data_IF_385630302683
#
_entry.id   IF_385630302683
#
_cell.length_a   1.000
_cell.length_b   1.000
_cell.length_c   1.000
_cell.angle_alpha   90.00
_cell.angle_beta   90.00
_cell.angle_gamma   90.00
#
_symmetry.space_group_name_H-M   'P 1'
#
loop_
_entity.id
_entity.type
_entity.pdbx_description
1 polymer ?
#
# COMPACT_ATOMS: atom_id res chain seq x y z
N UNK A 1 -2.61 3.16 -15.81
CA UNK A 1 -1.77 2.55 -14.76
C UNK A 1 -2.81 2.28 -13.34
N UNK A 2 -2.30 1.72 -12.19
CA UNK A 2 -2.89 2.20 -11.03
C UNK A 2 -2.51 1.87 -10.35
N UNK A 3 -2.57 2.44 -8.77
CA UNK A 3 -1.75 2.17 -7.62
C UNK A 3 -2.75 1.26 -6.74
N UNK A 4 -1.80 0.59 -5.92
CA UNK A 4 -2.38 -0.16 -5.45
C UNK A 4 -1.72 0.20 -3.73
N UNK A 5 -3.10 0.13 -2.74
CA UNK A 5 -2.76 0.63 -1.49
C UNK A 5 -1.90 -0.16 -0.59
N UNK A 6 -0.78 0.43 -0.16
CA UNK A 6 -0.15 -0.04 1.16
C UNK A 6 0.12 0.16 2.60
N UNK A 7 -0.08 -1.03 3.24
CA UNK A 7 -0.29 -0.99 4.95
C UNK A 7 0.70 -1.59 5.43
N UNK A 8 1.16 -1.08 6.62
CA UNK A 8 1.81 -1.54 7.64
C UNK A 8 1.30 -2.22 8.90
N UNK A 9 0.73 -3.73 8.84
CA UNK A 9 0.42 -4.12 9.87
C UNK A 9 1.14 -4.34 11.30
N UNK A 10 2.67 -4.29 10.70
CA UNK A 10 3.62 -4.43 12.13
C UNK A 10 4.24 -3.12 12.03
N UNK A 11 4.86 -2.56 13.28
CA UNK A 11 5.50 -1.36 13.10
C UNK A 11 7.31 -1.43 12.28
N UNK A 12 7.04 -1.05 11.15
CA UNK A 12 8.21 -1.48 10.36
C UNK A 12 8.96 -0.17 9.71
N UNK A 13 10.17 -0.12 9.49
CA UNK A 13 11.24 1.04 10.01
C UNK A 13 11.11 1.57 8.08
N UNK A 14 10.81 3.05 8.28
CA UNK A 14 10.62 3.69 6.91
C UNK A 14 11.53 3.81 5.87
N UNK A 15 13.09 3.06 6.06
CA UNK A 15 14.01 2.80 5.59
C UNK A 15 13.30 1.86 4.85
N UNK A 16 13.03 0.67 5.09
CA UNK A 16 12.40 -0.24 4.47
C UNK A 16 11.05 0.05 3.65
N UNK A 17 10.57 0.86 3.91
CA UNK A 17 9.27 1.32 2.97
C UNK A 17 9.82 2.31 1.70
N UNK A 18 10.90 3.24 1.88
CA UNK A 18 11.67 4.01 1.03
C UNK A 18 12.62 2.74 -0.09
N UNK A 19 12.98 1.90 0.47
CA UNK A 19 13.74 1.20 0.04
C UNK A 19 13.03 0.74 -0.97
N UNK A 20 11.55 -0.16 -0.88
CA UNK A 20 10.78 -0.88 -1.76
C UNK A 20 9.91 0.47 -2.91
N UNK A 21 10.10 1.54 -2.68
CA UNK A 21 9.43 2.39 -3.40
C UNK A 21 10.57 3.11 -4.37
N UNK A 22 11.63 3.20 -3.61
CA UNK A 22 13.31 3.24 -4.93
C UNK A 22 12.94 1.99 -5.45
N UNK A 23 13.09 0.84 -5.01
CA UNK A 23 13.39 -0.62 -6.01
C UNK A 23 12.34 -0.59 -6.86
N UNK A 24 11.18 -0.22 -6.76
CA UNK A 24 10.25 -0.02 -7.69
C UNK A 24 10.50 0.58 -9.04
N UNK A 25 11.38 1.39 -9.04
CA UNK A 25 11.62 2.54 -10.37
C UNK A 25 13.16 2.08 -11.07
N UNK A 26 13.96 1.37 -10.57
CA UNK A 26 14.84 0.09 -11.24
C UNK A 26 14.68 -0.69 -12.00
N UNK A 27 15.34 -1.03 -12.89
CA UNK A 27 16.83 -0.38 -13.43
C UNK A 27 16.12 0.55 -14.56
N UNK A 28 15.02 1.56 -14.68
CA UNK A 28 14.43 2.55 -15.63
C UNK A 28 13.68 3.17 -15.28
N UNK A 29 13.58 4.46 -14.90
CA UNK A 29 12.42 5.24 -14.03
C UNK A 29 11.89 5.97 -14.81
N UNK A 30 12.24 5.49 -16.50
CA UNK A 30 11.40 5.76 -17.51
C UNK A 30 10.09 4.97 -17.97
N UNK A 31 10.04 4.05 -17.39
CA UNK A 31 9.34 2.71 -17.71
C UNK A 31 8.92 2.06 -16.37
N UNK A 32 9.61 1.75 -15.37
CA UNK A 32 9.56 1.70 -13.96
C UNK A 32 8.55 2.86 -12.91
N UNK A 33 7.91 2.61 -12.40
CA UNK A 33 7.28 3.37 -11.02
C UNK A 33 6.68 2.74 -9.96
N UNK A 34 6.91 3.56 -9.21
CA UNK A 34 6.68 3.38 -7.70
C UNK A 34 4.65 3.28 -8.02
N UNK A 35 4.18 2.23 -7.64
CA UNK A 35 2.87 2.26 -8.08
C UNK A 35 2.48 2.17 -6.00
N UNK A 36 2.66 2.03 -5.29
CA UNK A 36 2.56 1.76 -4.24
C UNK A 36 1.85 3.24 -2.88
N UNK A 37 0.44 3.40 -3.09
CA UNK A 37 -0.01 4.27 -1.91
C UNK A 37 -0.10 4.19 -1.12
N UNK A 38 0.90 4.58 -0.18
CA UNK A 38 0.80 4.44 1.56
C UNK A 38 -0.22 5.27 2.55
N UNK A 39 -0.61 4.01 3.03
CA UNK A 39 -1.94 4.40 3.92
C UNK A 39 -1.67 4.31 5.36
N UNK A 40 -1.49 5.11 5.94
CA UNK A 40 -0.75 5.17 7.49
C UNK A 40 -1.39 5.04 8.73
N UNK A 41 -2.63 5.48 8.62
CA UNK A 41 -3.82 4.83 9.18
C UNK A 41 -4.95 5.08 8.68
N UNK A 42 -6.34 4.15 9.59
CA UNK A 42 -7.44 4.08 8.84
C UNK A 42 -8.46 5.78 8.27
N UNK A 43 -8.10 6.33 9.09
CA UNK A 43 -9.14 7.74 9.40
C UNK A 43 -8.31 8.58 8.61
N UNK A 44 -6.82 7.98 8.02
CA UNK A 44 -6.47 9.37 7.10
C UNK A 44 -7.37 9.90 6.41
N UNK A 45 -7.13 11.36 6.73
CA UNK A 45 -8.10 12.32 5.68
C UNK A 45 -8.32 12.18 4.24
N UNK A 46 -6.69 11.90 3.45
CA UNK A 46 -6.72 12.05 1.92
C UNK A 46 -5.86 10.54 2.21
N UNK A 47 -5.79 10.07 0.64
CA UNK A 47 -5.56 8.92 -0.10
C UNK A 47 -4.37 9.40 -0.86
N UNK A 48 -3.67 9.24 -1.25
CA UNK A 48 -2.88 9.24 -2.13
C UNK A 48 -3.69 8.91 -3.51
N UNK A 49 -3.70 9.44 -4.51
CA UNK A 49 -4.74 8.97 -5.70
C UNK A 49 -3.86 8.15 -7.11
N UNK A 50 -1.99 8.37 -7.02
CA UNK A 50 -1.21 7.82 -7.44
C UNK A 50 -0.23 6.68 -6.78
N UNK A 51 0.58 7.28 -6.21
CA UNK A 51 1.95 6.89 -5.32
C UNK A 51 2.61 7.67 -4.47
N UNK A 52 2.57 6.91 -3.20
CA UNK A 52 3.19 7.98 -1.98
C UNK A 52 4.90 8.47 -2.70
N UNK A 53 5.15 9.67 -3.02
CA UNK A 53 6.51 9.99 -3.02
C UNK A 53 7.40 9.59 -2.03
N UNK A 54 8.69 9.20 -1.83
CA UNK A 54 9.67 9.50 -1.57
C UNK A 54 10.60 10.20 -0.75
N UNK A 55 10.96 11.02 0.20
CA UNK A 55 10.70 10.05 1.21
C UNK A 55 9.65 9.99 2.09
N UNK A 56 9.24 8.81 2.51
CA UNK A 56 8.13 8.79 3.78
C UNK A 56 8.76 9.41 5.28
N UNK A 57 8.32 10.09 5.57
CA UNK A 57 8.50 10.62 7.08
C UNK A 57 8.29 9.22 8.12
N UNK A 58 8.61 9.47 9.28
CA UNK A 58 8.13 8.33 10.50
C UNK A 58 6.99 8.79 10.90
N UNK A 59 6.61 7.37 11.00
CA UNK A 59 4.96 7.53 11.27
C UNK A 59 4.58 6.02 12.41
N UNK A 60 3.99 6.08 13.17
CA UNK A 60 3.33 4.97 13.38
C UNK A 60 1.98 4.63 12.96
N UNK A 61 1.78 2.88 12.02
CA UNK A 61 0.91 2.27 11.81
C UNK A 61 -0.23 2.35 12.10
N UNK A 62 -1.52 2.53 11.62
CA UNK A 62 -3.40 2.54 12.39
C UNK A 62 -3.72 1.20 12.00
N UNK A 63 -2.41 0.37 11.72
CA UNK A 63 -3.22 -1.19 10.81
C UNK A 63 -2.37 -1.97 11.92
N UNK A 64 -1.78 -2.10 12.99
CA UNK A 64 -1.14 -2.90 14.06
C UNK A 64 -2.46 -3.93 14.27
N UNK A 65 -1.79 -5.16 14.08
CA UNK A 65 -2.19 -6.56 14.00
C UNK A 65 -4.13 -6.83 13.25
N UNK A 66 -4.12 -5.44 12.09
CA UNK A 66 -5.36 -5.80 11.40
C UNK A 66 -5.34 -7.27 10.57
N UNK A 67 -6.23 -7.54 10.33
CA UNK A 67 -6.79 -9.09 9.57
C UNK A 67 -6.50 -8.77 7.96
N UNK A 68 -6.17 -9.47 7.63
CA UNK A 68 -6.29 -9.33 5.96
C UNK A 68 -7.80 -9.23 5.22
N UNK A 69 -8.79 -9.40 5.95
CA UNK A 69 -10.09 -9.47 5.84
C UNK A 69 -10.58 -8.01 6.29
N UNK A 70 -10.33 -7.44 7.19
CA UNK A 70 -10.08 -5.80 7.32
C UNK A 70 -9.65 -4.68 6.01
N UNK A 71 -8.15 -5.52 5.90
CA UNK A 71 -7.26 -4.70 5.17
C UNK A 71 -8.28 -4.65 3.61
N UNK A 72 -8.21 -6.16 3.12
CA UNK A 72 -9.28 -6.57 2.01
C UNK A 72 -10.73 -5.30 1.68
N UNK A 73 -10.91 -5.22 3.09
CA UNK A 73 -12.38 -3.84 2.58
C UNK A 73 -11.98 -2.74 2.61
N UNK A 74 -11.25 -2.34 3.21
CA UNK A 74 -11.03 -0.80 3.38
C UNK A 74 -10.62 -0.32 1.95
N UNK A 75 -10.51 -0.74 0.66
CA UNK A 75 -10.47 0.17 -0.26
C UNK A 75 -12.18 0.36 -0.36
N UNK A 76 -12.91 -0.94 -0.34
CA UNK A 76 -14.20 -0.74 -1.10
C UNK A 76 -15.12 0.28 0.07
N UNK A 77 -14.61 0.95 1.06
CA UNK A 77 -14.95 1.55 2.29
C UNK A 77 -14.71 2.64 1.91
N UNK A 78 -13.32 2.67 1.79
CA UNK A 78 -12.71 4.64 1.84
C UNK A 78 -12.49 4.91 0.64
N UNK A 79 -12.68 4.02 -0.27
CA UNK A 79 -12.69 4.72 -1.83
C UNK A 79 -13.77 4.74 -2.38
N UNK A 80 -14.68 5.73 -2.41
CA UNK A 80 -16.13 5.83 -2.90
C UNK A 80 -15.74 6.93 -4.30
N UNK A 81 -16.98 6.00 -5.04
CA UNK A 81 -17.25 5.99 -6.34
C UNK A 81 -16.13 7.46 -6.49
N UNK A 82 -14.89 7.07 -7.19
CA UNK A 82 -14.16 7.96 -8.25
C UNK A 82 -14.77 9.32 -8.65
N UNK A 83 -14.59 10.14 -8.45
CA UNK A 83 -14.51 11.47 -9.35
C UNK A 83 -13.34 11.20 -10.27
N UNK A 84 -13.59 11.67 -11.30
CA UNK A 84 -12.97 11.24 -12.36
C UNK A 84 -11.76 11.71 -12.34
N UNK A 85 -10.62 10.94 -12.15
CA UNK A 85 -9.36 10.78 -12.67
C UNK A 85 -8.23 9.97 -11.29
N UNK A 86 -9.19 9.40 -10.13
CA UNK A 86 -8.77 8.29 -9.10
C UNK A 86 -7.98 7.20 -9.83
N UNK A 87 -6.88 6.39 -9.58
CA UNK A 87 -5.98 5.14 -10.28
C UNK A 87 -6.24 3.82 -9.33
N UNK A 88 -6.51 4.09 -8.19
CA UNK A 88 -6.44 3.22 -7.68
C UNK A 88 -7.09 1.81 -7.35
N UNK A 89 -6.43 0.76 -7.57
CA UNK A 89 -6.97 -0.14 -7.77
C UNK A 89 -7.34 -1.19 -6.14
N UNK A 90 -8.44 -1.32 -6.42
CA UNK A 90 -9.55 -2.32 -4.92
C UNK A 90 -9.95 -3.20 -5.14
N UNK A 91 -8.77 -4.05 -6.19
CA UNK A 91 -8.92 -5.49 -6.47
C UNK A 91 -7.42 -5.85 -5.44
N UNK A 92 -6.53 -5.22 -5.43
CA UNK A 92 -5.21 -5.55 -4.63
C UNK A 92 -4.93 -4.91 -3.27
N UNK A 93 -4.40 -5.25 -2.54
CA UNK A 93 -3.63 -4.50 -1.19
C UNK A 93 -2.31 -5.24 -0.96
N UNK A 94 -1.62 -4.58 -0.65
CA UNK A 94 0.11 -4.66 -0.33
C UNK A 94 0.37 -4.31 1.44
N UNK A 95 0.73 -5.03 1.73
CA UNK A 95 0.81 -5.60 3.28
C UNK A 95 2.62 -5.56 3.43
N UNK A 96 3.16 -4.75 3.89
CA UNK A 96 4.38 -5.10 5.38
C UNK A 96 3.81 -5.70 6.38
N UNK A 97 4.59 -6.95 7.10
CA UNK A 97 3.99 -7.37 7.99
C UNK A 97 5.27 -7.56 9.37
N UNK A 98 5.42 -8.16 9.86
CA UNK A 98 6.70 -8.16 10.57
C UNK A 98 7.67 -9.38 9.78
N UNK A 99 7.27 -10.04 9.17
CA UNK A 99 8.48 -10.73 8.23
C UNK A 99 8.76 -10.28 7.26
N UNK A 100 8.47 -9.07 6.90
CA UNK A 100 8.88 -8.17 5.50
C UNK A 100 10.15 -7.29 6.11
N UNK A 101 10.17 -7.22 7.31
CA UNK A 101 11.36 -6.64 7.53
C UNK A 101 12.73 -7.24 7.47
N UNK A 102 12.89 -9.08 7.71
CA UNK A 102 13.60 -9.82 7.80
C UNK A 102 13.78 -10.47 6.31
N UNK A 103 12.54 -10.59 5.16
CA UNK A 103 12.62 -11.27 3.98
C UNK A 103 12.94 -9.83 3.37
N UNK A 104 12.50 -8.87 3.18
CA UNK A 104 12.48 -7.73 2.21
C UNK A 104 11.17 -7.54 1.49
N UNK A 105 10.42 -8.42 1.95
CA UNK A 105 8.98 -8.57 0.91
C UNK A 105 8.40 -7.90 0.98
N UNK A 106 7.22 -7.62 0.30
CA UNK A 106 5.85 -7.32 0.63
C UNK A 106 4.86 -8.16 0.00
N UNK A 107 3.71 -7.96 0.77
CA UNK A 107 2.76 -9.26 0.83
C UNK A 107 1.92 -8.70 -0.54
N UNK A 108 1.35 -9.47 -1.41
CA UNK A 108 0.16 -8.62 -2.34
C UNK A 108 -1.16 -10.20 -2.17
N UNK A 109 -1.99 -9.04 -1.79
CA UNK A 109 -3.11 -9.86 -1.41
C UNK A 109 -4.31 -9.33 -2.37
N UNK A 110 -5.09 -10.19 -2.66
CA UNK A 110 -5.73 -10.45 -3.79
C UNK A 110 -7.72 -10.75 -2.89
N UNK A 111 -8.45 -9.31 -3.18
CA UNK A 111 -9.45 -8.80 -2.50
C UNK A 111 -10.73 -9.78 -3.32
N UNK A 112 -10.76 -10.57 -4.12
CA UNK A 112 -11.82 -11.30 -4.63
C UNK A 112 -12.49 -12.19 -3.77
N UNK A 113 -13.15 -12.93 -3.64
CA UNK A 113 -13.55 -13.92 -2.84
C UNK A 113 -12.72 -15.18 -3.82
N UNK A 114 -12.12 -15.91 -2.59
CA UNK A 114 -12.29 -17.43 -3.22
C UNK A 114 -13.63 -18.32 -4.08
N UNK A 115 -13.46 -17.86 -4.93
CA UNK A 115 -14.60 -19.14 -5.58
C UNK A 115 -14.40 -20.58 -5.50
N UNK A 116 -14.57 -20.99 -4.27
CA UNK A 116 -14.48 -22.24 -4.02
C UNK A 116 -15.38 -23.79 -4.96
#
# INVERSE_FOLDING_TARGET
MSAVLLFCTAQVPVQLINKLMEDCILPDPDFAVNFFSLVRTPDQPDIDDWATEPPVDDFTTGFLGKTDAELRRFPAERIFQVEHGQTIDKRWVAVLDERSMSTQTVVLHNSYAKNL
#
